data_IF_214845303864
#
_entry.id   IF_214845303864
#
_cell.length_a   1.000
_cell.length_b   1.000
_cell.length_c   1.000
_cell.angle_alpha   90.00
_cell.angle_beta   90.00
_cell.angle_gamma   90.00
#
_symmetry.space_group_name_H-M   'P 1'
#
loop_
_entity.id
_entity.type
_entity.pdbx_description
1 polymer ?
#
# COMPACT_ATOMS: atom_id res chain seq x y z
N UNK A 1 -7.11 -3.50 13.29
CA UNK A 1 -7.44 -3.70 11.93
C UNK A 1 -6.21 -5.41 12.43
N UNK A 2 -6.25 -6.27 11.52
CA UNK A 2 -5.69 -7.24 11.29
C UNK A 2 -4.68 -7.37 11.06
N UNK A 3 -3.57 -8.10 11.77
CA UNK A 3 -2.43 -8.53 11.75
C UNK A 3 -1.78 -9.15 10.12
N UNK A 4 -1.66 -8.71 9.28
CA UNK A 4 -1.00 -9.15 8.09
C UNK A 4 0.33 -8.48 7.85
N UNK A 5 1.28 -9.79 7.56
CA UNK A 5 2.73 -9.33 6.91
C UNK A 5 2.56 -8.66 5.88
N UNK A 6 3.41 -7.20 5.57
CA UNK A 6 3.44 -6.49 4.52
C UNK A 6 4.90 -6.63 4.46
N UNK A 7 5.66 -7.04 3.28
CA UNK A 7 6.99 -6.52 2.62
C UNK A 7 7.57 -5.60 2.09
N UNK A 8 7.98 -4.98 2.20
CA UNK A 8 8.80 -3.94 1.61
C UNK A 8 10.03 -4.34 0.93
N UNK A 9 10.26 -4.86 -0.90
CA UNK A 9 11.64 -4.52 -1.01
C UNK A 9 12.74 -3.63 -0.98
N UNK A 10 13.86 -3.86 -0.62
CA UNK A 10 14.55 -2.61 -0.19
C UNK A 10 15.22 -2.08 -1.56
N UNK A 11 15.64 -2.84 -2.35
CA UNK A 11 16.15 -2.58 -3.90
C UNK A 11 15.32 -2.21 -5.00
N UNK A 12 15.70 -0.81 -5.36
CA UNK A 12 15.34 -0.18 -6.82
C UNK A 12 13.96 0.88 -6.75
N UNK A 13 14.66 1.75 -6.95
CA UNK A 13 14.24 3.69 -6.72
C UNK A 13 12.88 3.73 -7.41
N UNK A 14 12.03 2.58 -8.39
CA UNK A 14 10.80 2.98 -9.02
C UNK A 14 9.34 2.09 -8.57
N UNK A 15 8.60 2.84 -7.55
CA UNK A 15 7.62 1.23 -7.64
C UNK A 15 7.16 0.46 -6.33
N UNK A 16 6.25 0.94 -5.20
CA UNK A 16 6.76 0.32 -3.88
C UNK A 16 5.55 -0.65 -4.17
N UNK A 17 6.77 -2.55 -4.50
CA UNK A 17 6.32 -3.22 -4.42
C UNK A 17 5.74 -3.69 -2.97
N UNK A 18 4.81 -3.46 -2.12
CA UNK A 18 4.15 -4.11 -1.18
C UNK A 18 3.83 -5.69 -1.10
N UNK A 19 4.56 -6.50 -1.08
CA UNK A 19 3.88 -7.68 -1.18
C UNK A 19 3.00 -7.96 0.14
N UNK A 20 1.71 -7.98 0.15
CA UNK A 20 0.84 -8.65 1.25
C UNK A 20 0.95 -10.36 1.04
N UNK A 21 1.89 -10.97 2.02
CA UNK A 21 1.59 -12.21 1.84
C UNK A 21 0.26 -12.53 2.51
N UNK A 22 -0.07 -13.87 2.16
CA UNK A 22 -1.19 -14.70 2.77
C UNK A 22 -0.70 -15.21 4.60
N UNK A 23 0.32 -14.62 5.23
CA UNK A 23 1.19 -15.10 6.08
C UNK A 23 0.77 -13.82 7.45
N UNK A 24 -0.28 -14.65 8.37
CA UNK A 24 -0.75 -13.64 9.55
C UNK A 24 0.71 -13.60 10.51
N UNK A 25 1.14 -12.61 11.05
CA UNK A 25 2.03 -11.95 11.97
C UNK A 25 1.83 -12.40 13.10
N UNK A 26 3.38 -13.08 13.31
CA UNK A 26 3.20 -13.75 14.90
C UNK A 26 2.63 -13.20 15.97
N UNK A 27 2.20 -14.22 16.89
CA UNK A 27 1.90 -13.32 18.04
C UNK A 27 3.20 -12.19 18.86
N UNK A 28 2.81 -10.96 19.37
CA UNK A 28 4.22 -10.50 19.78
C UNK A 28 5.10 -9.34 18.79
N UNK A 29 4.28 -9.83 17.43
CA UNK A 29 5.10 -8.55 16.95
C UNK A 29 4.21 -7.22 16.46
N UNK A 30 5.16 -6.31 16.97
CA UNK A 30 4.84 -5.23 16.94
C UNK A 30 4.07 -4.58 15.63
N UNK A 31 2.52 -3.90 15.77
CA UNK A 31 2.30 -3.26 14.79
C UNK A 31 1.56 -1.72 14.78
N UNK A 32 1.40 -1.49 13.81
CA UNK A 32 0.38 -0.11 14.02
C UNK A 32 -1.28 -0.33 14.06
N UNK A 33 -1.71 0.25 15.00
CA UNK A 33 -3.28 0.39 15.22
C UNK A 33 -4.32 0.81 14.03
N UNK A 34 -5.41 0.79 13.79
CA UNK A 34 -5.81 2.05 12.62
C UNK A 34 -5.67 3.26 13.22
N UNK A 35 -5.58 3.45 14.50
CA UNK A 35 -5.39 5.00 14.52
C UNK A 35 -4.09 5.27 14.98
N UNK A 36 -3.19 4.73 14.17
CA UNK A 36 -1.90 5.35 14.50
C UNK A 36 -0.79 4.81 16.09
N UNK A 37 -1.60 4.50 16.55
CA UNK A 37 -0.81 4.17 17.73
C UNK A 37 0.28 2.60 17.72
N UNK A 38 0.58 2.44 18.81
CA UNK A 38 1.36 1.41 18.87
C UNK A 38 0.71 0.10 19.51
N UNK A 39 0.81 -0.96 18.85
CA UNK A 39 0.37 -1.75 18.96
C UNK A 39 0.92 -3.54 18.58
N UNK A 40 0.39 -4.60 19.17
CA UNK A 40 0.95 -6.14 19.53
C UNK A 40 0.18 -6.66 18.65
N UNK A 41 0.49 -7.62 17.88
CA UNK A 41 -0.48 -8.70 17.08
C UNK A 41 -0.68 -9.96 17.87
N UNK A 42 -2.22 -10.33 18.53
CA UNK A 42 -2.76 -10.94 19.39
C UNK A 42 -3.72 -11.73 18.01
N UNK A 43 -3.63 -13.03 17.68
CA UNK A 43 -4.57 -14.13 17.28
C UNK A 43 -5.13 -13.66 15.69
N UNK A 44 -4.00 -12.76 14.77
CA UNK A 44 -4.11 -12.29 13.92
C UNK A 44 -4.85 -10.57 13.93
N UNK A 45 -4.71 -10.13 14.91
CA UNK A 45 -5.39 -8.81 15.31
C UNK A 45 -4.55 -7.70 16.18
N UNK A 46 -4.09 -6.53 15.45
CA UNK A 46 -3.41 -5.70 15.72
C UNK A 46 -4.30 -5.08 17.25
N UNK A 47 -3.60 -5.60 18.56
CA UNK A 47 -4.38 -5.30 19.62
C UNK A 47 -3.17 -4.12 20.50
N UNK A 48 -4.35 -2.82 20.81
CA UNK A 48 -3.34 -1.47 21.15
C UNK A 48 -2.61 -1.77 22.42
N UNK A 49 -1.81 -1.32 22.93
CA UNK A 49 -0.74 -1.15 24.04
C UNK A 49 -1.05 -0.25 24.61
N UNK A 50 -1.58 -0.41 25.84
CA UNK A 50 -1.97 0.67 26.97
C UNK A 50 -0.45 1.25 27.61
N UNK A 51 -0.71 2.75 28.09
CA UNK A 51 0.49 3.14 28.80
C UNK A 51 0.98 1.99 29.70
N UNK A 52 0.52 1.49 30.48
CA UNK A 52 0.82 0.23 31.15
C UNK A 52 1.81 -0.66 30.70
N UNK A 53 1.66 -0.38 29.11
CA UNK A 53 2.59 -1.63 28.58
C UNK A 53 2.08 -2.89 28.31
N UNK A 54 0.88 -2.99 28.91
CA UNK A 54 -0.33 -4.34 28.67
C UNK A 54 -1.15 -3.94 27.25
N UNK A 55 -0.92 -4.98 26.75
CA UNK A 55 -2.00 -5.14 25.74
C UNK A 55 -3.24 -5.72 25.34
N UNK A 56 -4.33 -4.69 25.00
CA UNK A 56 -5.49 -4.79 25.08
C UNK A 56 -6.04 -3.59 26.26
N UNK A 57 -4.87 -3.17 27.07
CA UNK A 57 -5.27 -1.88 28.37
C UNK A 57 -5.87 -1.07 27.56
N UNK A 58 -6.67 -0.12 28.64
CA UNK A 58 -7.78 0.53 28.06
C UNK A 58 -6.97 2.24 28.87
N UNK A 59 -5.77 2.17 29.51
CA UNK A 59 -5.67 3.10 30.01
C UNK A 59 -4.40 3.72 28.95
N UNK A 60 -4.38 5.18 28.92
CA UNK A 60 -4.10 6.10 27.78
C UNK A 60 -3.21 6.93 28.98
N UNK A 61 -1.87 7.41 28.23
CA UNK A 61 -0.94 8.67 28.91
C UNK A 61 -1.97 9.76 28.64
N UNK A 62 -2.02 10.49 30.30
CA UNK A 62 -2.43 12.04 30.45
C UNK A 62 -1.31 12.90 29.54
N UNK A 63 -2.46 14.08 29.65
CA UNK A 63 -1.45 15.46 28.52
C UNK A 63 0.00 15.32 29.61
N UNK A 64 -0.33 14.97 31.48
CA UNK A 64 1.12 15.12 32.11
C UNK A 64 1.62 13.91 31.66
N UNK A 65 1.74 12.86 30.84
CA UNK A 65 2.98 11.93 30.62
C UNK A 65 2.50 10.40 31.52
N UNK A 66 1.56 11.02 32.59
CA UNK A 66 1.19 9.76 33.57
C UNK A 66 -0.06 8.54 32.91
N UNK A 67 0.21 7.59 33.20
CA UNK A 67 -0.72 6.34 32.22
C UNK A 67 -1.46 6.56 33.67
N UNK A 68 -2.89 6.86 33.13
CA UNK A 68 -4.31 7.00 34.11
C UNK A 68 -5.35 5.94 33.20
N UNK A 69 -6.41 5.76 33.79
CA UNK A 69 -6.98 4.93 33.56
C UNK A 69 -8.54 5.91 33.26
N UNK A 70 -9.28 5.80 32.29
CA UNK A 70 -10.07 6.87 31.58
C UNK A 70 -11.32 6.88 32.78
N UNK A 71 -11.67 6.89 33.69
CA UNK A 71 -12.74 7.34 34.50
C UNK A 71 -11.96 7.90 36.07
N UNK A 72 -10.48 7.88 35.72
CA UNK A 72 -9.52 8.58 36.92
C UNK A 72 -9.39 9.83 37.07
N UNK A 73 -10.59 10.83 37.46
CA UNK A 73 -10.42 12.41 37.44
C UNK A 73 -9.20 12.80 37.69
N UNK A 74 -8.51 13.91 36.68
CA UNK A 74 -7.42 14.24 36.85
C UNK A 74 -7.22 16.14 37.67
N UNK A 75 -7.05 15.51 38.66
CA UNK A 75 -7.39 17.46 39.70
C UNK A 75 -5.83 17.31 39.57
N UNK A 76 -4.77 16.96 39.14
CA UNK A 76 -3.53 17.14 39.23
C UNK A 76 -2.74 17.69 37.69
N UNK A 77 -3.31 17.38 36.82
CA UNK A 77 -2.76 17.97 35.72
C UNK A 77 -3.11 19.29 35.30
N UNK A 78 -2.21 20.37 35.74
CA UNK A 78 -2.42 21.65 34.93
C UNK A 78 -2.01 22.09 33.68
N UNK A 79 -3.19 22.75 33.14
CA UNK A 79 -2.46 23.06 31.70
C UNK A 79 -2.02 24.72 31.54
N UNK A 80 -0.79 25.40 31.29
CA UNK A 80 -0.03 26.45 31.51
C UNK A 80 0.48 27.26 29.78
N UNK A 81 -0.47 27.88 29.93
CA UNK A 81 -0.20 28.35 28.21
C UNK A 81 -0.31 29.99 28.59
N UNK A 82 0.36 30.41 27.61
CA UNK A 82 -0.32 32.61 27.38
C UNK A 82 1.09 32.90 26.43
N UNK A 83 0.69 34.44 25.88
CA UNK A 83 1.61 34.54 24.86
C UNK A 83 2.46 35.42 25.92
N UNK A 84 3.71 35.61 25.01
CA UNK A 84 4.94 36.38 26.06
C UNK A 84 5.31 37.37 25.22
N UNK A 85 5.48 38.85 25.70
CA UNK A 85 5.84 39.97 24.65
C UNK A 85 6.82 40.67 26.10
N UNK A 86 7.80 41.16 25.19
CA UNK A 86 9.12 41.79 25.81
C UNK A 86 8.89 43.09 25.32
N UNK A 87 10.05 44.16 25.75
CA UNK A 87 10.42 45.27 24.70
C UNK A 87 11.07 45.47 23.73
N UNK A 88 10.88 45.82 22.96
CA UNK A 88 11.89 45.90 21.90
C UNK A 88 13.89 45.48 21.72
N UNK A 89 14.08 44.75 21.51
CA UNK A 89 15.36 43.92 21.91
C UNK A 89 15.88 43.85 20.65
N UNK A 90 17.20 44.04 20.05
CA UNK A 90 18.18 43.11 19.29
C UNK A 90 19.15 41.92 20.16
N UNK A 91 19.49 40.91 19.57
CA UNK A 91 20.06 39.84 19.88
C UNK A 91 18.85 38.91 20.78
N UNK A 92 20.00 37.90 21.12
CA UNK A 92 19.36 37.06 22.07
C UNK A 92 18.49 37.38 23.44
N UNK A 93 16.88 36.72 22.98
CA UNK A 93 16.41 37.37 24.26
C UNK A 93 15.72 35.83 24.79
N UNK A 94 15.82 35.55 25.88
CA UNK A 94 15.20 34.33 26.69
C UNK A 94 13.57 35.13 26.57
N UNK A 95 12.79 34.06 26.21
CA UNK A 95 11.18 34.13 26.44
C UNK A 95 10.88 33.05 27.49
N UNK A 96 11.09 31.85 27.56
CA UNK A 96 10.73 31.25 28.33
C UNK A 96 11.32 29.64 28.99
N UNK A 97 11.48 29.67 30.08
CA UNK A 97 12.07 28.06 30.96
C UNK A 97 11.06 27.35 31.29
N UNK A 98 11.01 25.93 30.25
CA UNK A 98 10.04 24.96 30.33
C UNK A 98 10.85 24.11 31.73
N UNK A 99 9.85 23.94 32.66
CA UNK A 99 10.48 23.28 33.56
C UNK A 99 10.55 21.72 33.15
N UNK A 100 11.46 20.61 34.42
CA UNK A 100 11.38 19.57 33.63
C UNK A 100 9.71 19.03 34.36
N UNK A 101 9.61 17.89 33.68
CA UNK A 101 8.01 17.21 33.69
C UNK A 101 7.18 17.69 33.09
N UNK A 102 7.59 19.49 32.47
CA UNK A 102 6.59 19.71 31.43
C UNK A 102 6.34 18.66 30.18
N UNK A 103 5.24 18.00 29.55
CA UNK A 103 4.68 17.89 28.46
C UNK A 103 3.78 18.69 27.87
N UNK A 104 3.23 17.43 26.52
CA UNK A 104 2.65 18.43 25.56
C UNK A 104 2.93 19.70 25.23
N UNK A 105 4.16 20.00 24.99
CA UNK A 105 5.07 21.40 24.61
C UNK A 105 4.38 21.91 23.75
N UNK A 106 3.93 23.16 23.05
CA UNK A 106 3.83 23.87 21.96
C UNK A 106 4.40 24.81 22.06
N UNK A 107 5.26 25.92 21.61
CA UNK A 107 5.77 26.89 21.62
C UNK A 107 5.77 27.80 20.30
N UNK A 108 5.42 28.72 19.89
CA UNK A 108 4.74 29.23 18.53
C UNK A 108 5.44 30.72 18.58
N UNK A 109 6.52 31.00 17.52
CA UNK A 109 6.90 32.40 17.39
C UNK A 109 5.94 33.00 16.12
N UNK A 110 5.33 34.25 16.72
CA UNK A 110 4.18 34.37 15.17
C UNK A 110 4.93 35.88 14.40
N UNK A 111 5.93 35.87 14.59
CA UNK A 111 7.15 36.73 13.61
C UNK A 111 7.79 35.98 12.58
N UNK A 112 8.09 36.36 11.48
CA UNK A 112 8.75 35.61 10.22
C UNK A 112 10.03 35.61 10.55
N UNK A 113 10.63 34.72 10.22
CA UNK A 113 12.15 34.18 10.15
C UNK A 113 13.41 35.14 10.31
N UNK A 114 12.43 36.09 9.69
CA UNK A 114 14.01 37.23 9.09
C UNK A 114 13.89 38.55 9.97
N UNK A 115 12.38 38.71 10.73
CA UNK A 115 12.50 39.39 11.87
C UNK A 115 12.66 38.73 13.13
N UNK A 116 12.67 37.39 13.56
CA UNK A 116 12.88 36.61 14.78
C UNK A 116 12.64 35.21 14.12
N UNK A 117 13.67 34.46 15.25
CA UNK A 117 13.98 33.20 14.89
C UNK A 117 14.22 32.39 16.35
N UNK A 118 13.09 31.43 16.25
CA UNK A 118 13.24 30.61 18.07
C UNK A 118 14.57 29.46 18.01
N UNK A 119 15.13 29.73 19.13
CA UNK A 119 15.67 28.66 19.21
C UNK A 119 15.70 27.72 21.22
N UNK A 120 16.20 27.24 21.56
CA UNK A 120 16.66 25.90 22.32
C UNK A 120 17.73 26.00 22.76
N UNK A 121 17.68 26.22 23.96
CA UNK A 121 19.03 26.13 24.83
C UNK A 121 18.84 24.99 26.21
N UNK A 122 20.10 24.33 26.35
CA UNK A 122 20.20 23.76 27.34
C UNK A 122 20.05 24.04 29.28
N UNK A 123 20.17 23.57 30.22
CA UNK A 123 20.25 24.04 31.41
C UNK A 123 21.78 24.29 31.46
N UNK A 124 22.86 23.98 30.66
CA UNK A 124 23.94 24.58 30.21
C UNK A 124 24.59 25.12 29.73
N UNK A 125 23.60 26.17 29.38
CA UNK A 125 24.03 27.19 28.32
C UNK A 125 24.14 26.73 26.77
N UNK A 126 23.94 25.30 26.53
CA UNK A 126 23.83 24.86 25.03
C UNK A 126 23.29 24.87 23.99
N UNK A 127 23.08 25.43 22.93
CA UNK A 127 22.01 25.56 21.97
C UNK A 127 21.95 24.28 21.67
N UNK A 128 20.76 23.84 21.69
CA UNK A 128 20.03 22.31 21.24
C UNK A 128 19.36 22.23 19.98
N UNK A 129 18.89 24.13 19.51
CA UNK A 129 18.41 23.94 17.89
C UNK A 129 18.08 25.33 18.10
N UNK A 130 18.51 25.82 16.88
CA UNK A 130 19.11 27.40 16.20
C UNK A 130 18.08 27.43 15.12
N UNK A 131 18.02 26.50 14.39
CA UNK A 131 17.28 26.51 12.54
C UNK A 131 17.40 25.69 12.17
N UNK A 132 16.11 24.75 11.62
CA UNK A 132 15.90 23.06 10.80
C UNK A 132 14.90 23.86 9.75
N UNK A 133 14.98 22.90 8.49
CA UNK A 133 14.12 22.99 7.54
C UNK A 133 12.69 22.63 8.44
N UNK A 134 11.64 22.33 7.44
CA UNK A 134 10.24 22.54 7.92
C UNK A 134 10.05 20.85 8.46
N UNK A 135 9.86 20.14 9.37
CA UNK A 135 9.39 19.02 9.59
C UNK A 135 11.05 18.52 10.40
N UNK A 136 11.92 19.35 10.60
CA UNK A 136 12.93 18.71 11.44
C UNK A 136 12.66 18.18 12.67
N UNK A 137 13.46 17.30 13.04
CA UNK A 137 12.71 16.36 14.53
C UNK A 137 14.20 16.75 15.09
N UNK A 138 15.13 17.18 16.14
CA UNK A 138 15.54 17.06 17.33
C UNK A 138 15.51 17.05 18.54
N UNK A 139 16.73 16.17 19.22
CA UNK A 139 16.43 16.00 20.90
C UNK A 139 16.63 17.38 21.38
N UNK A 140 15.63 17.96 22.37
CA UNK A 140 16.06 18.29 23.68
C UNK A 140 14.96 17.88 24.35
N UNK A 141 16.02 18.33 25.67
CA UNK A 141 15.26 18.24 27.50
C UNK A 141 15.46 16.56 27.00
N UNK A 142 15.70 15.68 26.80
CA UNK A 142 15.46 14.05 26.71
C UNK A 142 14.30 13.94 26.33
N UNK A 143 13.55 14.59 25.24
CA UNK A 143 12.24 14.06 24.12
C UNK A 143 12.95 14.61 22.95
N UNK A 144 11.91 14.34 21.73
CA UNK A 144 12.12 14.78 20.11
C UNK A 144 11.41 16.04 20.25
N UNK A 145 11.88 16.61 19.48
CA UNK A 145 10.78 17.58 19.39
C UNK A 145 11.07 18.03 17.50
N UNK A 146 9.51 18.47 17.43
CA UNK A 146 9.39 18.56 15.70
C UNK A 146 9.34 20.25 15.64
N UNK A 147 9.84 20.44 14.50
CA UNK A 147 10.05 22.16 14.27
C UNK A 147 9.05 21.71 12.78
N UNK A 148 7.98 22.59 12.85
CA UNK A 148 6.81 23.09 11.71
C UNK A 148 7.34 24.73 11.64
N UNK A 149 6.49 25.14 10.35
CA UNK A 149 6.56 26.45 9.88
C UNK A 149 5.27 26.11 9.09
N UNK A 150 4.57 27.43 9.19
CA UNK A 150 3.15 27.78 8.75
C UNK A 150 3.00 28.98 7.95
N UNK A 151 2.29 29.21 6.76
CA UNK A 151 1.98 30.23 6.26
C UNK A 151 0.52 30.43 6.14
N UNK A 152 -0.02 31.29 6.78
CA UNK A 152 -1.41 31.16 6.46
C UNK A 152 -1.91 32.60 6.48
N UNK A 153 -2.67 33.26 5.38
CA UNK A 153 -2.91 34.28 4.99
C UNK A 153 -1.72 35.01 4.45
N UNK A 154 -0.44 34.65 4.63
CA UNK A 154 0.57 35.39 4.22
C UNK A 154 1.65 36.07 5.76
N UNK A 155 0.81 35.76 6.79
CA UNK A 155 1.44 35.76 8.14
C UNK A 155 2.30 34.27 8.36
N UNK A 156 3.56 34.37 8.59
CA UNK A 156 4.70 33.19 8.77
C UNK A 156 4.60 33.31 10.34
N UNK A 157 4.66 31.73 10.89
CA UNK A 157 4.82 31.52 12.11
C UNK A 157 5.73 29.69 11.82
N UNK A 158 6.60 30.29 12.72
CA UNK A 158 7.43 29.04 13.75
C UNK A 158 7.02 28.73 14.52
N UNK A 159 6.93 26.93 15.01
CA UNK A 159 6.70 26.16 15.88
C UNK A 159 7.44 25.21 16.12
N UNK A 160 7.50 25.21 17.56
CA UNK A 160 8.32 23.43 18.64
C UNK A 160 7.23 22.79 19.16
N UNK A 161 6.62 21.46 18.73
CA UNK A 161 5.93 20.97 19.39
C UNK A 161 6.56 19.55 19.88
N UNK A 162 6.59 19.17 21.20
CA UNK A 162 6.66 17.43 21.28
C UNK A 162 5.57 16.67 21.83
N UNK A 163 5.43 15.98 22.21
CA UNK A 163 4.48 15.19 22.39
C UNK A 163 5.03 13.92 23.88
N UNK A 164 6.17 14.03 24.36
CA UNK A 164 7.48 13.84 25.25
C UNK A 164 7.57 14.73 26.67
N UNK A 165 7.65 14.02 27.68
CA UNK A 165 8.41 14.14 28.87
C UNK A 165 9.45 15.12 28.92
N UNK A 166 9.79 16.55 29.07
CA UNK A 166 11.09 17.02 29.96
C UNK A 166 11.68 16.46 30.75
N UNK A 167 12.90 15.59 30.83
CA UNK A 167 13.50 14.88 31.65
C UNK A 167 14.90 16.34 31.97
N UNK A 168 14.96 17.06 31.50
CA UNK A 168 15.87 18.42 31.88
C UNK A 168 15.11 19.49 31.17
N UNK A 169 15.12 20.51 32.23
CA UNK A 169 14.87 22.16 32.11
C UNK A 169 15.48 22.62 30.67
N UNK A 170 14.51 23.46 29.61
CA UNK A 170 14.88 24.09 28.52
C UNK A 170 14.75 25.26 28.50
N UNK A 171 15.49 25.95 27.45
CA UNK A 171 14.92 27.49 27.45
C UNK A 171 14.80 27.79 26.34
N UNK A 172 13.88 28.18 25.78
CA UNK A 172 13.25 28.90 24.62
C UNK A 172 14.20 30.31 24.94
N UNK A 173 14.82 30.72 23.71
CA UNK A 173 15.23 31.91 23.07
C UNK A 173 14.87 32.28 21.63
N UNK A 174 14.76 33.85 21.53
CA UNK A 174 14.75 34.08 20.14
C UNK A 174 15.40 35.11 19.83
N UNK A 175 16.31 34.58 18.62
CA UNK A 175 17.33 35.82 17.86
C UNK A 175 16.76 37.00 17.34
N UNK A 176 16.88 38.00 17.27
CA UNK A 176 16.34 38.94 16.52
C UNK A 176 17.52 39.86 16.16
N UNK A 177 18.02 39.45 14.76
CA UNK A 177 19.26 40.58 14.03
C UNK A 177 19.74 41.73 13.97
N UNK A 178 18.63 42.94 14.32
CA UNK A 178 19.50 43.80 13.74
C UNK A 178 17.64 45.42 14.37
N UNK A 179 16.84 44.52 13.75
CA UNK A 179 15.30 46.12 13.53
C UNK A 179 14.72 46.47 14.94
N UNK A 180 15.35 45.89 15.91
CA UNK A 180 14.57 46.33 17.57
C UNK A 180 13.55 45.88 16.87
N UNK A 181 12.82 44.63 17.43
CA UNK A 181 11.27 43.98 17.19
C UNK A 181 10.84 43.44 18.54
N UNK A 182 9.44 43.53 18.75
CA UNK A 182 8.83 43.21 20.03
C UNK A 182 8.74 41.55 20.02
N UNK A 183 9.54 40.94 20.43
CA UNK A 183 9.43 39.46 19.87
C UNK A 183 7.93 38.87 20.92
N UNK A 184 6.97 37.79 19.85
CA UNK A 184 5.69 37.45 20.14
C UNK A 184 5.80 35.90 19.91
N UNK A 185 6.00 35.69 21.16
CA UNK A 185 5.71 34.07 21.25
C UNK A 185 4.08 34.14 22.04
N UNK A 186 3.53 32.59 21.73
CA UNK A 186 2.60 31.94 22.49
C UNK A 186 3.51 30.53 22.96
N UNK A 187 2.97 30.26 24.20
CA UNK A 187 3.41 28.79 24.66
C UNK A 187 2.31 28.17 24.97
N UNK A 188 2.23 26.87 25.21
CA UNK A 188 1.15 25.94 26.14
C UNK A 188 2.16 24.53 26.19
N UNK A 189 1.93 24.71 27.57
CA UNK A 189 2.03 23.07 27.80
C UNK A 189 1.29 22.38 29.36
N UNK A 190 2.07 20.87 29.94
CA UNK A 190 0.93 20.73 30.61
C UNK A 190 1.99 20.16 31.73
N UNK A 191 1.42 20.48 33.11
CA UNK A 191 2.77 19.55 34.22
C UNK A 191 1.55 19.61 35.28
N UNK A 192 2.47 18.78 35.99
CA UNK A 192 1.70 18.43 37.65
C UNK A 192 1.26 19.73 38.87
N UNK A 193 0.38 20.05 39.28
CA UNK A 193 0.44 20.96 40.30
C UNK A 193 1.25 20.58 41.32
N UNK A 194 1.73 21.56 41.73
CA UNK A 194 2.67 21.57 42.94
C UNK A 194 2.30 20.08 44.26
N UNK A 195 3.32 19.50 44.29
CA UNK A 195 3.84 18.18 44.92
C UNK A 195 4.45 18.81 46.50
N UNK A 196 3.99 20.29 47.10
CA UNK A 196 4.50 21.10 48.13
C UNK A 196 4.10 20.67 49.18
N UNK A 197 2.96 19.83 49.11
CA UNK A 197 2.40 19.47 50.73
C UNK A 197 2.20 18.19 51.14
N UNK A 198 2.80 16.94 50.46
CA UNK A 198 2.51 15.44 50.50
C UNK A 198 4.12 15.08 51.55
N UNK A 199 5.03 16.09 51.46
CA UNK A 199 6.06 16.17 52.66
C UNK A 199 5.85 16.30 53.79
N UNK A 200 4.47 15.39 54.49
CA UNK A 200 4.79 15.61 56.41
C UNK A 200 3.63 14.57 56.35
N UNK A 201 2.78 13.44 55.83
CA UNK A 201 2.02 12.19 56.24
C UNK A 201 3.21 10.88 55.66
N UNK A 202 4.01 10.51 56.68
CA UNK A 202 4.59 9.23 56.05
C UNK A 202 3.52 8.00 56.07
N UNK A 203 2.85 8.20 54.64
CA UNK A 203 3.09 7.46 53.86
C UNK A 203 3.76 6.57 52.59
N UNK A 204 5.10 5.64 53.03
CA UNK A 204 5.22 5.31 51.46
C UNK A 204 4.29 5.24 50.26
N UNK A 205 3.11 5.61 50.23
CA UNK A 205 2.63 5.19 48.60
C UNK A 205 4.15 5.16 47.67
N UNK A 206 4.30 3.67 47.43
CA UNK A 206 4.94 3.11 46.16
C UNK A 206 3.99 3.26 45.34
N UNK A 207 4.47 3.91 44.13
CA UNK A 207 3.66 4.36 43.32
C UNK A 207 2.94 2.75 42.84
N UNK A 208 1.97 2.40 42.04
CA UNK A 208 1.64 0.83 41.66
C UNK A 208 3.10 0.44 41.13
N UNK A 209 3.16 -0.88 41.85
CA UNK A 209 5.00 -1.62 41.81
C UNK A 209 5.28 -1.47 40.53
N UNK A 210 6.37 -1.03 39.97
CA UNK A 210 7.49 -1.15 39.22
C UNK A 210 7.51 -2.62 39.06
N UNK A 211 6.91 -3.07 38.31
CA UNK A 211 7.06 -4.19 37.84
C UNK A 211 8.39 -4.85 39.18
N UNK A 212 7.67 -5.49 40.11
CA UNK A 212 9.25 -6.22 40.94
C UNK A 212 9.36 -7.58 39.60
N UNK A 213 10.59 -7.33 39.60
CA UNK A 213 10.76 -8.30 38.69
C UNK A 213 10.27 -9.66 38.73
N UNK A 214 9.58 -10.20 38.07
CA UNK A 214 8.59 -11.41 38.01
C UNK A 214 10.37 -11.94 38.04
N UNK A 215 10.37 -12.85 38.90
CA UNK A 215 11.36 -13.87 38.49
C UNK A 215 11.11 -15.52 37.64
N UNK A 216 10.08 -15.01 37.33
CA UNK A 216 8.90 -16.08 36.39
C UNK A 216 9.11 -14.95 35.02
N UNK A 217 8.99 -14.15 34.64
CA UNK A 217 9.25 -13.77 33.19
C UNK A 217 10.37 -15.07 32.13
N UNK A 218 9.95 -15.71 31.32
CA UNK A 218 10.53 -16.39 30.39
C UNK A 218 9.84 -16.76 29.10
N UNK A 219 10.55 -17.27 28.10
CA UNK A 219 10.12 -17.38 27.17
C UNK A 219 9.26 -18.66 27.18
N UNK A 220 8.09 -18.86 26.70
CA UNK A 220 7.72 -19.57 26.65
C UNK A 220 6.77 -19.97 24.79
N UNK A 221 6.67 -21.67 24.65
CA UNK A 221 6.04 -21.57 23.41
C UNK A 221 4.61 -20.97 23.01
N UNK A 222 4.12 -20.10 22.15
CA UNK A 222 2.58 -19.86 22.00
C UNK A 222 2.30 -21.48 21.20
N UNK A 223 0.73 -21.46 20.84
CA UNK A 223 0.23 -22.45 20.07
C UNK A 223 1.20 -22.77 18.92
N UNK A 224 0.46 -23.44 18.59
CA UNK A 224 1.36 -24.20 16.57
C UNK A 224 0.17 -23.35 15.58
N UNK A 225 1.37 -22.73 14.97
CA UNK A 225 0.33 -22.04 13.62
C UNK A 225 -0.71 -23.12 12.89
N UNK A 226 -1.71 -22.07 12.05
CA UNK A 226 -1.72 -23.33 10.94
C UNK A 226 -0.96 -23.57 10.13
N UNK A 227 -1.15 -25.38 9.55
CA UNK A 227 -0.70 -25.81 8.77
C UNK A 227 0.06 -25.44 7.31
N UNK A 228 0.90 -25.02 6.72
CA UNK A 228 0.89 -25.24 5.89
C UNK A 228 -0.30 -25.26 4.71
N UNK A 229 -0.54 -26.37 4.70
CA UNK A 229 -1.07 -27.34 3.44
C UNK A 229 -2.15 -27.84 4.40
N UNK A 230 -3.22 -27.71 3.93
CA UNK A 230 -4.45 -28.44 4.53
C UNK A 230 -5.06 -29.74 4.39
N UNK A 231 -3.87 -30.17 2.97
CA UNK A 231 -4.41 -31.25 2.72
C UNK A 231 -2.70 -31.60 2.11
N UNK A 232 -2.21 -32.84 2.01
CA UNK A 232 -0.75 -33.04 1.90
C UNK A 232 0.45 -32.75 3.06
N UNK A 233 1.60 -33.28 2.77
CA UNK A 233 2.78 -33.21 3.95
C UNK A 233 2.96 -31.39 4.30
N UNK A 234 2.22 -30.84 4.84
CA UNK A 234 2.57 -29.60 5.29
C UNK A 234 3.91 -29.58 6.54
N UNK A 235 3.72 -28.34 7.20
CA UNK A 235 5.13 -27.96 8.45
C UNK A 235 3.68 -27.08 9.32
N UNK A 236 3.85 -27.19 10.54
CA UNK A 236 3.37 -25.89 11.57
C UNK A 236 4.64 -26.02 12.55
N UNK A 237 4.66 -24.83 12.70
CA UNK A 237 5.66 -23.69 13.61
C UNK A 237 5.29 -23.38 14.84
N UNK A 238 5.82 -23.16 15.93
CA UNK A 238 5.29 -22.74 16.83
C UNK A 238 6.39 -21.48 17.79
N UNK A 239 6.59 -20.55 17.58
CA UNK A 239 7.59 -19.73 18.20
C UNK A 239 7.64 -19.08 19.72
N UNK A 240 8.67 -18.89 20.24
CA UNK A 240 8.67 -18.83 21.70
C UNK A 240 7.77 -17.43 21.64
N UNK A 241 7.68 -16.93 23.06
CA UNK A 241 6.73 -15.30 22.69
C UNK A 241 7.33 -15.23 24.31
N UNK A 242 7.35 -14.40 24.61
CA UNK A 242 7.91 -13.67 26.42
C UNK A 242 6.49 -13.79 26.89
N UNK A 243 6.64 -14.06 27.94
CA UNK A 243 5.41 -14.36 29.16
C UNK A 243 5.63 -14.24 30.18
N UNK A 244 4.73 -13.99 31.42
CA UNK A 244 4.88 -13.69 32.41
C UNK A 244 3.92 -14.88 33.24
N UNK A 245 4.68 -15.72 33.68
CA UNK A 245 4.55 -16.87 34.34
C UNK A 245 3.41 -16.57 35.34
N UNK A 246 3.56 -15.86 36.38
CA UNK A 246 2.85 -15.47 37.61
C UNK A 246 1.15 -14.80 36.98
N UNK A 247 1.28 -14.44 35.77
CA UNK A 247 0.21 -13.72 35.27
C UNK A 247 -0.77 -14.75 34.30
N UNK A 248 -1.18 -15.78 34.29
CA UNK A 248 -2.05 -16.42 33.34
C UNK A 248 -1.31 -16.56 32.10
N UNK A 249 0.28 -16.53 31.99
CA UNK A 249 0.99 -16.45 30.39
C UNK A 249 0.72 -15.69 30.04
N UNK A 250 0.67 -14.11 30.17
CA UNK A 250 0.20 -13.42 29.29
C UNK A 250 1.66 -12.57 28.73
N UNK A 251 1.45 -12.44 27.28
CA UNK A 251 2.51 -12.11 26.38
C UNK A 251 2.94 -11.03 26.75
N UNK A 252 3.86 -10.53 26.79
CA UNK A 252 4.66 -9.74 27.07
C UNK A 252 5.59 -9.14 25.65
N UNK A 253 5.93 -7.80 25.63
CA UNK A 253 6.89 -7.30 24.52
C UNK A 253 8.30 -8.24 24.42
N UNK A 254 9.40 -8.22 23.64
CA UNK A 254 10.48 -9.09 23.53
C UNK A 254 11.21 -8.44 24.82
N UNK A 255 11.15 -7.44 24.74
CA UNK A 255 12.30 -6.61 25.73
C UNK A 255 12.84 -6.87 26.91
N UNK A 256 11.25 -7.43 27.42
CA UNK A 256 11.01 -7.79 28.80
C UNK A 256 11.46 -9.30 29.00
N UNK A 257 12.24 -9.89 28.10
CA UNK A 257 13.11 -11.61 27.89
C UNK A 257 14.25 -11.28 27.73
N UNK A 258 14.60 -9.85 27.48
CA UNK A 258 16.25 -9.28 26.74
C UNK A 258 17.37 -10.02 27.77
N UNK A 259 17.20 -11.14 28.45
CA UNK A 259 18.00 -11.43 29.50
C UNK A 259 18.43 -12.71 29.33
N UNK A 260 17.55 -13.54 28.20
CA UNK A 260 17.56 -15.11 27.97
C UNK A 260 17.60 -14.74 26.58
N UNK A 261 18.45 -15.63 25.98
CA UNK A 261 18.18 -15.87 24.54
C UNK A 261 17.18 -16.57 23.97
N UNK A 262 16.37 -15.92 22.93
CA UNK A 262 14.98 -16.36 22.17
C UNK A 262 15.37 -17.47 22.01
N UNK A 263 14.50 -18.61 22.36
CA UNK A 263 14.64 -20.16 21.94
C UNK A 263 14.34 -19.98 20.46
N UNK A 264 15.01 -20.75 19.51
CA UNK A 264 14.66 -21.45 17.87
C UNK A 264 13.04 -21.65 17.52
N UNK A 265 12.56 -21.42 16.74
CA UNK A 265 10.77 -21.80 16.52
C UNK A 265 10.84 -23.73 16.17
N UNK A 266 10.00 -24.09 17.03
CA UNK A 266 9.56 -25.46 16.94
C UNK A 266 8.79 -25.86 15.95
N UNK A 267 9.55 -26.39 14.69
CA UNK A 267 8.67 -27.29 13.74
C UNK A 267 8.36 -28.42 13.36
N UNK A 268 7.19 -28.89 13.21
CA UNK A 268 6.65 -30.15 13.16
C UNK A 268 5.45 -30.20 11.84
N UNK A 269 6.40 -31.33 11.80
CA UNK A 269 5.05 -31.92 10.09
C UNK A 269 3.11 -32.00 10.36
N UNK A 270 2.59 -31.90 9.30
CA UNK A 270 1.41 -31.35 9.73
C UNK A 270 0.73 -32.33 8.16
N UNK A 271 -0.85 -31.57 8.14
CA UNK A 271 -1.49 -32.15 7.09
C UNK A 271 -1.51 -33.87 7.18
N UNK A 272 -2.82 -34.08 5.97
CA UNK A 272 -3.69 -35.69 5.92
C UNK A 272 -3.47 -36.24 4.54
N UNK A 273 -2.11 -36.57 4.45
CA UNK A 273 -2.20 -37.62 3.26
C UNK A 273 -2.53 -36.73 1.81
N UNK A 274 -3.66 -37.50 0.96
CA UNK A 274 -3.24 -36.92 -0.24
C UNK A 274 -4.78 -35.80 -0.28
N UNK A 275 -5.03 -34.78 -1.09
CA UNK A 275 -6.17 -34.01 -1.26
C UNK A 275 -7.27 -34.83 -1.68
N UNK A 276 -8.51 -33.61 -1.55
CA UNK A 276 -9.74 -33.83 -2.04
C UNK A 276 -9.44 -34.36 -4.05
N UNK A 277 -9.92 -35.14 -4.54
CA UNK A 277 -10.06 -35.23 -6.10
C UNK A 277 -10.72 -33.83 -6.66
N UNK A 278 -10.27 -33.52 -7.47
CA UNK A 278 -10.61 -32.20 -8.13
C UNK A 278 -10.60 -32.09 -9.47
N UNK A 279 -11.44 -31.83 -10.45
CA UNK A 279 -11.68 -31.22 -12.06
C UNK A 279 -10.57 -30.82 -12.30
N UNK A 280 -9.51 -31.21 -13.18
CA UNK A 280 -8.86 -29.80 -13.83
C UNK A 280 -8.77 -30.18 -15.15
N UNK A 281 -8.81 -28.54 -16.10
CA UNK A 281 -9.22 -28.53 -17.44
C UNK A 281 -7.82 -27.88 -18.22
N UNK A 282 -7.67 -28.75 -19.72
CA UNK A 282 -6.54 -28.12 -19.46
C UNK A 282 -7.16 -27.02 -20.74
N UNK A 283 -5.92 -26.12 -21.61
CA UNK A 283 -7.07 -25.11 -22.55
C UNK A 283 -7.98 -25.49 -23.30
N UNK A 284 -8.69 -25.24 -24.12
CA UNK A 284 -9.56 -25.60 -25.48
C UNK A 284 -8.33 -25.59 -26.87
N UNK A 285 -8.85 -27.13 -27.13
CA UNK A 285 -7.97 -27.01 -28.79
C UNK A 285 -8.77 -26.08 -29.54
N UNK A 286 -7.88 -25.96 -30.52
CA UNK A 286 -8.74 -25.03 -31.84
C UNK A 286 -10.03 -25.21 -32.42
N UNK A 287 -10.66 -24.30 -33.21
CA UNK A 287 -12.48 -24.58 -32.65
C UNK A 287 -12.06 -25.68 -34.28
N UNK A 288 -12.61 -26.76 -34.47
CA UNK A 288 -12.99 -27.95 -35.01
C UNK A 288 -13.20 -26.99 -36.80
N UNK A 289 -14.06 -26.04 -36.94
CA UNK A 289 -14.21 -25.14 -38.29
C UNK A 289 -13.46 -24.19 -37.99
N UNK A 290 -12.44 -24.40 -39.51
CA UNK A 290 -11.34 -23.27 -40.17
C UNK A 290 -12.01 -22.61 -40.85
N UNK A 291 -13.00 -22.57 -41.04
CA UNK A 291 -13.50 -21.44 -42.32
C UNK A 291 -14.58 -20.28 -41.42
N UNK A 292 -15.27 -19.67 -41.85
CA UNK A 292 -16.70 -18.56 -40.79
C UNK A 292 -17.65 -19.83 -40.63
N UNK A 293 -18.00 -19.37 -39.59
CA UNK A 293 -19.51 -20.15 -39.01
C UNK A 293 -19.29 -20.63 -37.47
N UNK A 294 -20.05 -21.75 -37.34
CA UNK A 294 -20.30 -22.54 -35.98
C UNK A 294 -19.33 -23.68 -36.13
N UNK A 295 -18.19 -23.74 -34.91
CA UNK A 295 -18.20 -24.86 -34.98
C UNK A 295 -17.88 -25.49 -33.96
N UNK A 296 -17.16 -26.57 -33.21
CA UNK A 296 -17.12 -27.36 -31.65
C UNK A 296 -15.82 -27.18 -31.10
N UNK A 297 -15.23 -26.78 -29.97
CA UNK A 297 -13.95 -26.85 -29.32
C UNK A 297 -14.10 -27.63 -28.21
N UNK A 298 -12.92 -28.85 -27.98
CA UNK A 298 -13.57 -29.87 -27.27
C UNK A 298 -11.78 -28.84 -26.09
N UNK A 299 -11.86 -29.53 -24.75
CA UNK A 299 -10.72 -29.54 -23.92
C UNK A 299 -10.75 -30.78 -23.29
N UNK A 300 -9.27 -31.20 -23.32
CA UNK A 300 -9.75 -32.11 -21.91
C UNK A 300 -9.43 -31.62 -20.72
N UNK A 301 -10.02 -32.81 -19.75
CA UNK A 301 -11.29 -32.77 -18.64
C UNK A 301 -10.42 -34.06 -17.63
N UNK A 302 -9.58 -33.55 -16.86
CA UNK A 302 -9.36 -34.74 -15.82
C UNK A 302 -9.85 -35.00 -14.72
N UNK A 303 -10.48 -35.92 -13.90
CA UNK A 303 -9.92 -36.06 -12.60
C UNK A 303 -8.44 -36.14 -11.59
N UNK A 304 -7.94 -35.31 -11.05
CA UNK A 304 -6.83 -35.40 -10.29
C UNK A 304 -6.78 -35.61 -9.03
N UNK A 305 -5.69 -35.89 -8.25
CA UNK A 305 -5.59 -35.92 -7.10
C UNK A 305 -4.29 -35.11 -6.70
N UNK A 306 -4.16 -34.44 -5.75
CA UNK A 306 -2.42 -34.21 -5.25
C UNK A 306 -2.22 -35.25 -4.08
N UNK A 307 -1.40 -35.88 -4.12
CA UNK A 307 -0.87 -36.87 -3.35
C UNK A 307 0.31 -35.71 -2.34
N UNK A 308 0.10 -36.98 -1.42
CA UNK A 308 0.86 -36.75 -0.14
C UNK A 308 2.32 -35.94 -0.24
N UNK A 309 2.49 -35.95 -1.05
CA UNK A 309 4.09 -36.02 -1.64
C UNK A 309 4.43 -34.74 -2.58
N UNK A 310 3.12 -33.92 -3.35
CA UNK A 310 2.99 -32.93 -3.45
C UNK A 310 2.93 -32.82 -5.28
N UNK A 311 2.11 -34.21 -5.36
CA UNK A 311 2.41 -34.79 -7.09
C UNK A 311 1.13 -34.85 -7.51
N UNK A 312 0.57 -34.16 -8.34
CA UNK A 312 -0.90 -34.39 -9.08
C UNK A 312 -0.88 -36.04 -9.98
N UNK A 313 -1.33 -36.81 -10.26
CA UNK A 313 -2.03 -37.32 -10.22
C UNK A 313 -3.31 -38.14 -10.98
N UNK A 314 -3.56 -38.60 -11.99
CA UNK A 314 -4.81 -38.64 -12.76
C UNK A 314 -5.03 -39.99 -11.93
N UNK A 315 -6.83 -39.91 -11.56
CA UNK A 315 -7.22 -40.99 -11.18
C UNK A 315 -8.31 -41.05 -12.35
N UNK A 316 -9.30 -42.18 -11.37
CA UNK A 316 -10.76 -42.15 -11.97
C UNK A 316 -12.13 -41.29 -11.85
N UNK A 317 -12.43 -41.19 -13.02
CA UNK A 317 -13.82 -39.94 -12.96
C UNK A 317 -14.70 -40.05 -11.90
N UNK A 318 -15.34 -40.92 -11.20
CA UNK A 318 -16.05 -41.03 -9.89
C UNK A 318 -15.52 -40.94 -9.17
N UNK A 319 -14.11 -40.26 -8.94
CA UNK A 319 -13.74 -39.80 -7.93
C UNK A 319 -13.89 -38.24 -7.31
N UNK A 320 -14.48 -37.96 -8.82
CA UNK A 320 -14.48 -36.46 -8.65
C UNK A 320 -15.70 -35.98 -8.57
N UNK A 321 -16.41 -35.26 -7.91
CA UNK A 321 -17.47 -34.57 -7.59
C UNK A 321 -18.47 -34.49 -8.99
N UNK A 322 -18.95 -35.63 -9.65
CA UNK A 322 -19.78 -35.20 -10.85
C UNK A 322 -20.58 -33.80 -10.99
N UNK A 323 -20.81 -33.36 -9.97
CA UNK A 323 -22.07 -31.83 -10.08
C UNK A 323 -21.22 -30.69 -10.93
N UNK A 324 -19.64 -31.15 -10.18
CA UNK A 324 -18.78 -29.92 -10.50
C UNK A 324 -18.03 -30.01 -11.89
N UNK A 325 -18.41 -31.55 -12.22
CA UNK A 325 -17.22 -31.85 -13.73
C UNK A 325 -18.06 -30.92 -14.72
N UNK A 326 -16.66 -30.11 -15.19
CA UNK A 326 -16.61 -29.06 -15.77
C UNK A 326 -17.00 -29.46 -17.73
N UNK A 327 -17.76 -28.63 -18.49
CA UNK A 327 -17.86 -29.26 -19.98
C UNK A 327 -16.80 -29.56 -20.86
N UNK A 328 -16.17 -30.59 -21.43
CA UNK A 328 -15.28 -31.09 -21.96
C UNK A 328 -15.74 -30.72 -23.37
N UNK A 329 -16.53 -29.84 -23.86
CA UNK A 329 -17.28 -29.51 -25.59
C UNK A 329 -18.14 -28.21 -25.39
N UNK A 330 -17.13 -27.29 -26.30
CA UNK A 330 -18.47 -26.08 -26.49
C UNK A 330 -18.38 -25.83 -27.85
N UNK A 331 -18.77 -24.51 -28.10
CA UNK A 331 -19.40 -24.50 -29.21
C UNK A 331 -18.26 -22.80 -29.65
N UNK A 332 -17.93 -22.67 -30.74
CA UNK A 332 -16.91 -21.87 -31.06
C UNK A 332 -17.47 -21.06 -32.30
N UNK A 333 -17.26 -20.12 -32.41
CA UNK A 333 -17.75 -18.87 -33.66
C UNK A 333 -16.28 -18.62 -34.13
N UNK A 334 -16.19 -18.22 -35.57
CA UNK A 334 -14.85 -18.01 -36.16
C UNK A 334 -15.40 -16.97 -36.84
N UNK A 335 -15.46 -15.73 -36.80
CA UNK A 335 -15.88 -14.45 -37.43
C UNK A 335 -15.13 -13.41 -37.85
N UNK A 336 -15.21 -12.92 -38.87
CA UNK A 336 -14.32 -11.90 -39.29
C UNK A 336 -12.73 -11.59 -38.38
N UNK A 337 -12.98 -11.23 -37.15
CA UNK A 337 -12.49 -10.60 -35.80
C UNK A 337 -11.37 -11.59 -35.78
N UNK A 338 -11.55 -12.75 -35.94
CA UNK A 338 -10.66 -14.33 -35.67
C UNK A 338 -9.64 -15.05 -37.06
N UNK A 339 -9.79 -13.75 -37.87
CA UNK A 339 -9.16 -14.37 -39.31
C UNK A 339 -10.07 -14.74 -40.33
N UNK A 340 -11.15 -14.57 -40.90
CA UNK A 340 -11.58 -14.97 -42.07
C UNK A 340 -11.00 -13.57 -42.98
N UNK A 341 -9.92 -13.16 -43.72
CA UNK A 341 -9.89 -12.07 -44.91
C UNK A 341 -11.12 -12.19 -46.23
N UNK A 342 -11.44 -11.07 -46.57
CA UNK A 342 -12.15 -10.79 -47.29
C UNK A 342 -11.67 -10.14 -48.63
N UNK A 343 -12.12 -9.86 -50.21
CA UNK A 343 -11.00 -9.14 -50.91
C UNK A 343 -11.99 -8.77 -52.06
N UNK A 344 -11.68 -7.91 -52.42
CA UNK A 344 -12.71 -7.64 -54.09
C UNK A 344 -11.89 -7.86 -54.93
N UNK A 345 -12.23 -9.36 -55.58
CA UNK A 345 -11.74 -9.97 -56.79
C UNK A 345 -12.33 -8.73 -58.12
N UNK A 346 -11.76 -8.34 -58.80
CA UNK A 346 -11.93 -7.46 -60.34
C UNK A 346 -11.43 -8.03 -61.43
N UNK A 347 -12.72 -8.66 -62.62
CA UNK A 347 -11.97 -9.00 -63.74
C UNK A 347 -11.18 -7.99 -64.69
N UNK A 348 -10.46 -8.47 -65.36
CA UNK A 348 -9.92 -7.74 -66.32
C UNK A 348 -10.78 -7.16 -67.57
N UNK A 349 -10.91 -5.31 -67.74
CA UNK A 349 -11.36 -5.24 -68.82
C UNK A 349 -11.29 -5.46 -70.20
N UNK A 350 -12.45 -5.25 -70.34
CA UNK A 350 -12.74 -5.96 -71.92
C UNK A 350 -12.26 -4.73 -72.46
N UNK A 351 -11.89 -5.40 -74.15
CA UNK A 351 -11.65 -4.17 -75.43
C UNK A 351 -12.53 -2.85 -75.59
N UNK A 352 -12.15 -1.93 -75.77
CA UNK A 352 -13.21 -0.75 -76.12
C UNK A 352 -13.20 -0.43 -77.71
N UNK A 353 -14.45 -1.19 -77.96
CA UNK A 353 -15.22 -1.15 -79.02
C UNK A 353 -16.49 -0.21 -79.46
N UNK A 354 -17.08 0.16 -79.11
CA UNK A 354 -18.08 0.77 -78.88
C UNK A 354 -18.28 1.97 -77.85
N UNK A 355 -19.40 2.94 -78.36
CA UNK A 355 -19.47 4.11 -77.36
C UNK A 355 -20.38 3.98 -76.20
N UNK A 356 -20.62 2.50 -75.50
CA UNK A 356 -20.99 2.47 -74.59
C UNK A 356 -19.64 2.28 -73.34
N UNK A 357 -20.37 2.68 -72.13
CA UNK A 357 -18.89 2.39 -70.78
C UNK A 357 -18.42 0.84 -70.68
N UNK A 358 -17.53 0.11 -70.62
CA UNK A 358 -17.24 -0.95 -70.86
C UNK A 358 -17.75 -1.35 -68.66
N UNK A 359 -17.94 -2.12 -68.45
CA UNK A 359 -18.28 -2.62 -67.34
C UNK A 359 -17.91 -3.79 -67.21
N UNK A 360 -17.16 -3.91 -65.71
CA UNK A 360 -16.47 -5.17 -65.21
C UNK A 360 -16.97 -5.91 -64.18
N UNK A 361 -17.16 -7.02 -63.94
CA UNK A 361 -17.55 -7.82 -63.07
C UNK A 361 -16.71 -7.45 -61.84
N UNK A 362 -17.39 -7.12 -60.67
CA UNK A 362 -16.58 -7.35 -59.04
C UNK A 362 -16.95 -7.42 -57.99
N UNK A 363 -16.54 -8.74 -57.46
CA UNK A 363 -17.02 -9.81 -56.71
C UNK A 363 -16.33 -10.02 -55.39
N UNK A 364 -17.26 -10.04 -54.14
CA UNK A 364 -16.20 -10.13 -52.89
C UNK A 364 -15.95 -11.49 -52.88
N UNK A 365 -14.65 -11.90 -52.49
CA UNK A 365 -14.36 -13.11 -52.29
C UNK A 365 -13.56 -13.71 -50.97
N UNK A 366 -13.40 -14.94 -50.09
CA UNK A 366 -12.95 -14.79 -49.08
C UNK A 366 -11.57 -15.36 -49.58
N UNK A 367 -10.66 -16.07 -48.70
CA UNK A 367 -9.21 -16.09 -48.88
C UNK A 367 -9.16 -17.58 -49.58
N UNK A 368 -10.42 -18.41 -49.86
CA UNK A 368 -10.03 -19.51 -50.75
C UNK A 368 -10.89 -19.62 -52.12
N UNK A 369 -11.20 -18.26 -52.77
CA UNK A 369 -11.75 -18.03 -54.09
C UNK A 369 -13.45 -18.10 -54.09
N UNK A 370 -14.14 -18.22 -52.82
CA UNK A 370 -15.69 -18.61 -53.40
C UNK A 370 -15.79 -17.22 -52.94
N UNK A 371 -16.83 -17.14 -54.37
CA UNK A 371 -18.01 -15.62 -54.21
C UNK A 371 -18.88 -15.66 -52.59
N UNK A 372 -18.41 -14.59 -52.33
CA UNK A 372 -19.55 -13.81 -51.20
C UNK A 372 -20.35 -12.89 -51.19
N UNK A 373 -21.29 -12.49 -50.63
CA UNK A 373 -22.12 -11.71 -50.15
C UNK A 373 -21.82 -10.07 -50.64
N UNK A 374 -21.97 -9.25 -50.89
CA UNK A 374 -21.15 -7.64 -51.34
C UNK A 374 -20.77 -7.31 -50.05
N UNK A 375 -21.87 -7.87 -49.06
CA UNK A 375 -21.55 -6.82 -47.58
C UNK A 375 -20.70 -7.46 -46.98
N UNK A 376 -19.73 -8.44 -47.11
CA UNK A 376 -18.70 -8.88 -46.58
C UNK A 376 -17.35 -8.28 -46.83
N UNK A 377 -17.30 -7.09 -48.01
CA UNK A 377 -16.61 -6.61 -48.47
C UNK A 377 -16.74 -4.81 -47.95
N UNK A 378 -17.85 -4.78 -47.93
CA UNK A 378 -18.39 -3.35 -47.51
C UNK A 378 -17.53 -2.63 -47.04
N UNK A 379 -16.99 -2.90 -46.38
CA UNK A 379 -15.89 -2.19 -45.28
C UNK A 379 -14.23 -2.03 -46.07
N UNK A 380 -14.06 -2.50 -47.62
CA UNK A 380 -13.08 -2.45 -48.17
C UNK A 380 -13.29 -1.05 -48.92
N UNK A 381 -12.20 -0.32 -49.64
CA UNK A 381 -12.56 0.28 -50.93
C UNK A 381 -13.10 -0.77 -52.29
N UNK A 382 -14.01 -0.13 -53.16
CA UNK A 382 -14.41 -0.92 -53.69
C UNK A 382 -14.24 0.05 -55.15
N UNK A 383 -13.39 -0.66 -56.27
CA UNK A 383 -13.42 0.54 -57.50
C UNK A 383 -14.47 0.08 -58.19
N UNK A 384 -14.39 1.30 -59.48
CA UNK A 384 -15.48 1.45 -60.19
C UNK A 384 -15.65 0.44 -61.39
N UNK A 385 -16.93 -0.20 -61.09
CA UNK A 385 -17.24 -1.51 -62.34
C UNK A 385 -17.38 -1.12 -63.40
N UNK A 386 -17.53 0.74 -63.84
CA UNK A 386 -17.44 1.44 -65.03
C UNK A 386 -16.89 1.88 -65.55
N UNK A 387 -16.28 2.22 -66.59
CA UNK A 387 -14.95 2.83 -67.32
C UNK A 387 -15.49 3.42 -68.36
N UNK A 388 -15.29 4.91 -68.63
CA UNK A 388 -15.33 5.52 -70.00
C UNK A 388 -14.81 5.19 -71.21
N UNK A 389 -15.42 5.14 -72.38
CA UNK A 389 -14.30 4.52 -73.29
C UNK A 389 -13.95 5.85 -73.97
N UNK A 390 -12.98 5.93 -73.87
CA UNK A 390 -12.28 7.53 -74.97
C UNK A 390 -11.27 7.02 -75.70
N UNK A 391 -11.96 7.37 -76.99
CA UNK A 391 -11.76 7.37 -78.58
C UNK A 391 -11.46 5.56 -79.04
N UNK A 392 -11.57 5.03 -79.69
CA UNK A 392 -12.86 5.70 -81.26
C UNK A 392 -13.68 4.10 -81.90
N UNK A 393 -13.52 4.82 -83.26
CA UNK A 393 -15.30 3.49 -83.54
C UNK A 393 -14.14 2.21 -84.20
N UNK A 394 -14.80 0.89 -83.94
CA UNK A 394 -14.39 -0.30 -84.49
C UNK A 394 -14.93 -0.24 -86.08
N UNK A 395 -14.98 -0.24 -86.82
CA UNK A 395 -15.26 -1.33 -87.78
C UNK A 395 -14.18 -2.65 -88.21
N UNK A 396 -15.16 -3.67 -88.79
CA UNK A 396 -14.90 -4.90 -88.72
C UNK A 396 -13.25 -5.49 -88.95
N UNK A 397 -12.43 -5.65 -87.64
CA UNK A 397 -11.74 -6.39 -87.36
C UNK A 397 -10.16 -5.37 -87.17
N UNK A 398 -10.35 -4.61 -86.68
CA UNK A 398 -8.65 -4.16 -86.15
C UNK A 398 -8.51 -2.42 -85.66
N UNK A 399 -8.06 -2.47 -84.71
CA UNK A 399 -7.96 -0.89 -84.50
C UNK A 399 -6.55 -0.53 -85.07
N UNK A 400 -6.64 0.55 -86.54
CA UNK A 400 -5.24 1.27 -86.48
C UNK A 400 -5.59 2.73 -86.10
N UNK A 401 -4.73 3.69 -85.81
CA UNK A 401 -3.91 4.79 -85.75
C UNK A 401 -4.06 5.57 -86.88
N UNK A 402 -4.48 6.26 -87.35
CA UNK A 402 -4.81 7.19 -88.08
C UNK A 402 -3.42 7.93 -88.28
N UNK A 403 -2.65 8.09 -89.21
CA UNK A 403 -1.51 8.85 -89.02
C UNK A 403 -1.81 10.26 -89.71
N UNK A 404 -1.77 11.50 -89.00
CA UNK A 404 -1.82 12.81 -89.35
C UNK A 404 -1.80 13.49 -88.31
N UNK A 405 -1.30 13.28 -86.95
CA UNK A 405 -0.98 14.50 -85.84
C UNK A 405 0.68 14.01 -85.65
N UNK A 406 1.89 14.18 -86.68
CA UNK A 406 3.26 14.14 -86.17
C UNK A 406 3.49 16.00 -86.43
N UNK A 407 3.60 16.84 -85.45
CA UNK A 407 3.86 17.78 -85.67
C UNK A 407 3.78 18.62 -83.93
N UNK A 408 5.19 18.81 -83.25
CA UNK A 408 5.04 20.22 -82.40
C UNK A 408 4.04 20.10 -81.03
N UNK A 409 4.50 19.53 -80.20
CA UNK A 409 5.45 20.24 -78.70
C UNK A 409 5.34 19.26 -77.86
#
# INVERSE_FOLDING_TARGET
>A
GQCLLTCKATTWDDGHVVVQGPLEAFPGTHCTTATGGPGICISSVCTPIGCDGLAGSTKAVDKCGRCISPNLSNKVCSRNSGPITKNPTTGHVEMIRLPVGASTVSVTNHLPPRLASIMVRSETGDFLFTVGPPGHIFEAGGTEFEYHVSVEGGNFTESLTTNGTLNNSITIEVYIPSQRVAPSISYEYHSLENVETWGRTGTRDRGPPLLSPPNNIDWSYGPFLSCTETCTTGIQVAYAVCTDLDFNNRILPDNYCSGSEKPTPIVRHCGSGNCAPRWVTRDWLPCSQTRCGVGSQQRLVQCMVLEANGRDSMVTDDLCPLASKPRHERECLMTESTGCGTEWEEDEWGECCSTEPLERRIQCVDSGGAVQPPFFCSHLHRNSSLRPCEKGPCTNGGCFLDPQEMVLL
#
